data_IF_844478166357
#
_entry.id   IF_844478166357
#
_cell.length_a   1.000
_cell.length_b   1.000
_cell.length_c   1.000
_cell.angle_alpha   90.00
_cell.angle_beta   90.00
_cell.angle_gamma   90.00
#
_symmetry.space_group_name_H-M   'P 1'
#
loop_
_entity.id
_entity.type
_entity.pdbx_description
1 polymer ?
#
# COMPACT_ATOMS: atom_id res chain seq x y z
N UNK A 1 -19.80 -23.40 16.51
CA UNK A 1 -18.90 -23.58 17.84
C UNK A 1 -18.88 -21.82 17.91
N UNK A 2 -19.13 -21.11 19.13
CA UNK A 2 -19.05 -20.43 19.54
C UNK A 2 -18.53 -19.37 20.71
N UNK A 3 -18.80 -18.54 20.97
CA UNK A 3 -17.63 -18.02 22.35
C UNK A 3 -17.84 -18.73 23.62
N UNK A 4 -19.27 -18.64 23.71
CA UNK A 4 -20.09 -19.16 24.69
C UNK A 4 -19.71 -20.81 24.74
N UNK A 5 -18.79 -21.93 23.49
CA UNK A 5 -19.21 -23.30 23.80
C UNK A 5 -17.30 -23.30 24.19
N UNK A 6 -16.56 -22.01 24.24
CA UNK A 6 -15.08 -22.07 24.51
C UNK A 6 -15.04 -21.67 26.46
N UNK A 7 -14.32 -22.46 26.69
CA UNK A 7 -13.85 -22.05 28.14
C UNK A 7 -12.77 -20.75 28.63
N UNK A 8 -13.82 -20.29 29.26
CA UNK A 8 -13.68 -18.59 29.46
C UNK A 8 -13.11 -18.57 30.58
N UNK A 9 -13.21 -19.63 31.49
CA UNK A 9 -11.91 -19.91 32.65
C UNK A 9 -10.79 -20.09 32.21
N UNK A 10 -9.86 -18.99 31.93
CA UNK A 10 -8.63 -19.52 31.13
C UNK A 10 -7.51 -20.01 32.21
N UNK A 11 -7.00 -20.98 32.30
CA UNK A 11 -5.90 -21.56 32.50
C UNK A 11 -4.41 -21.52 32.08
N UNK A 12 -4.98 -21.25 30.51
CA UNK A 12 -3.99 -21.67 29.57
C UNK A 12 -4.20 -20.63 28.53
N UNK A 13 -3.56 -19.70 27.95
CA UNK A 13 -3.92 -18.58 26.71
C UNK A 13 -2.78 -18.55 25.84
N UNK A 14 -2.51 -18.91 24.65
CA UNK A 14 -2.04 -18.38 23.61
C UNK A 14 -2.27 -17.34 23.12
N UNK A 15 -0.79 -16.49 23.64
CA UNK A 15 -0.79 -15.06 23.35
C UNK A 15 0.90 -14.94 22.95
N UNK A 16 0.65 -13.70 21.61
CA UNK A 16 1.88 -12.75 21.41
C UNK A 16 2.68 -12.72 22.78
N UNK A 17 3.97 -12.90 22.96
CA UNK A 17 5.08 -12.52 24.22
C UNK A 17 4.88 -11.09 24.70
N UNK A 18 4.16 -10.71 25.70
CA UNK A 18 4.34 -9.83 26.77
C UNK A 18 5.47 -8.88 26.46
N UNK A 19 6.42 -9.76 26.73
CA UNK A 19 7.91 -8.79 26.37
C UNK A 19 8.94 -9.63 25.43
N UNK A 20 9.44 -9.06 24.76
CA UNK A 20 10.12 -9.43 23.72
C UNK A 20 11.85 -8.21 24.17
N UNK A 21 12.95 -8.94 23.92
CA UNK A 21 13.80 -9.25 24.10
C UNK A 21 15.17 -8.70 22.73
N UNK A 22 14.56 -9.52 21.65
CA UNK A 22 14.91 -10.03 20.34
C UNK A 22 13.83 -9.84 19.33
N UNK A 23 14.21 -9.34 18.46
CA UNK A 23 12.96 -9.18 17.08
C UNK A 23 12.59 -10.70 16.39
N UNK A 24 11.30 -10.48 16.01
CA UNK A 24 11.00 -12.07 15.76
C UNK A 24 11.42 -12.14 14.33
N UNK A 25 11.24 -13.50 14.15
CA UNK A 25 11.98 -14.04 13.08
C UNK A 25 11.43 -13.35 11.79
N UNK A 26 9.65 -13.30 11.74
CA UNK A 26 9.53 -12.79 10.52
C UNK A 26 9.80 -11.66 9.81
N UNK A 27 10.34 -10.85 11.11
CA UNK A 27 10.51 -9.29 10.83
C UNK A 27 12.38 -9.26 10.24
N UNK A 28 13.19 -10.50 11.32
CA UNK A 28 14.11 -10.63 10.43
C UNK A 28 14.07 -10.88 9.15
N UNK A 29 13.57 -11.95 8.75
CA UNK A 29 12.97 -12.69 7.23
C UNK A 29 12.78 -11.47 6.67
N UNK A 30 12.02 -10.93 6.48
CA UNK A 30 11.29 -9.65 5.94
C UNK A 30 12.24 -8.37 5.80
N UNK A 31 13.33 -8.64 6.58
CA UNK A 31 14.33 -7.42 6.26
C UNK A 31 15.84 -7.62 5.63
N UNK A 32 15.91 -9.07 5.65
CA UNK A 32 16.94 -9.41 5.29
C UNK A 32 17.02 -9.98 3.69
N UNK A 33 15.63 -10.10 3.32
CA UNK A 33 15.26 -10.67 1.51
C UNK A 33 14.48 -9.15 1.37
N UNK A 34 14.59 -7.71 1.73
CA UNK A 34 14.23 -6.83 1.84
C UNK A 34 13.18 -6.33 1.06
N UNK A 35 12.18 -7.04 1.64
CA UNK A 35 10.58 -7.57 1.41
C UNK A 35 10.03 -5.95 2.15
N UNK A 36 10.88 -5.65 3.41
CA UNK A 36 10.63 -4.62 4.13
C UNK A 36 11.65 -3.34 4.37
N UNK A 37 12.17 -2.52 4.09
CA UNK A 37 13.03 -1.22 4.27
C UNK A 37 13.41 -1.54 5.62
N UNK A 38 14.59 -1.27 5.66
CA UNK A 38 15.63 -1.18 7.23
C UNK A 38 15.49 -0.51 7.27
N UNK A 39 14.69 1.12 7.65
CA UNK A 39 14.15 2.21 8.32
C UNK A 39 12.93 1.73 8.58
N UNK A 40 12.00 0.55 8.59
CA UNK A 40 10.96 0.23 9.17
C UNK A 40 11.10 -0.78 10.36
N UNK A 41 12.26 -2.09 9.94
CA UNK A 41 12.73 -2.69 10.99
C UNK A 41 13.58 -2.06 12.02
N UNK A 42 14.01 -0.79 11.53
CA UNK A 42 14.69 -0.05 13.04
C UNK A 42 13.99 0.79 13.83
N UNK A 43 12.73 1.28 13.16
CA UNK A 43 11.65 1.52 13.88
C UNK A 43 11.14 0.67 14.93
N UNK A 44 10.74 -0.24 14.50
CA UNK A 44 10.41 -1.71 14.98
C UNK A 44 11.38 -2.31 16.48
N UNK A 45 12.66 -2.06 15.80
CA UNK A 45 14.05 -2.38 16.89
C UNK A 45 13.94 -1.08 18.05
N UNK A 46 13.72 0.31 17.73
CA UNK A 46 13.82 1.19 18.41
C UNK A 46 12.31 1.10 19.49
N UNK A 47 11.17 0.88 18.71
CA UNK A 47 10.17 0.89 19.70
C UNK A 47 9.96 -0.77 20.51
N UNK A 48 11.45 -0.91 20.39
CA UNK A 48 11.79 -2.34 21.68
C UNK A 48 10.77 -3.42 21.15
N UNK A 49 10.88 -3.53 19.76
CA UNK A 49 10.15 -4.92 18.99
C UNK A 49 8.72 -5.03 19.27
N UNK A 50 7.72 -3.92 19.70
CA UNK A 50 7.00 -3.00 20.35
C UNK A 50 6.14 -4.10 21.44
N UNK A 51 6.90 -3.92 22.34
CA UNK A 51 7.10 -4.95 23.89
C UNK A 51 5.75 -4.59 24.66
N UNK A 52 4.99 -5.00 25.51
CA UNK A 52 4.71 -4.52 26.56
C UNK A 52 4.88 -3.73 27.26
N UNK A 53 4.99 -2.55 28.40
CA UNK A 53 5.46 -1.65 29.07
C UNK A 53 6.63 -1.12 28.10
N UNK A 54 6.70 -0.83 27.18
CA UNK A 54 8.40 -0.01 26.87
C UNK A 54 7.75 0.85 26.16
N UNK A 55 6.57 1.25 26.08
CA UNK A 55 5.95 2.82 25.34
C UNK A 55 6.71 4.03 25.94
N UNK A 56 7.55 4.87 24.87
CA UNK A 56 8.08 6.07 25.31
C UNK A 56 6.84 6.78 25.91
N UNK A 57 7.52 7.86 26.43
CA UNK A 57 6.66 8.82 27.56
C UNK A 57 5.42 9.51 26.45
N UNK A 58 5.56 9.89 25.25
CA UNK A 58 4.98 10.39 24.21
C UNK A 58 3.56 9.30 24.11
N UNK A 59 3.80 7.79 23.99
CA UNK A 59 2.64 6.82 23.92
C UNK A 59 2.44 6.42 25.06
N UNK A 60 2.60 6.68 26.16
CA UNK A 60 2.34 6.02 27.13
C UNK A 60 1.17 6.53 27.77
N UNK A 61 0.03 6.08 27.53
CA UNK A 61 -1.03 6.14 28.41
C UNK A 61 -1.40 5.05 29.28
N UNK A 62 -2.37 5.46 30.27
CA UNK A 62 -2.37 4.01 31.22
C UNK A 62 -2.91 3.19 30.97
N UNK A 63 -3.77 2.65 29.61
CA UNK A 63 -4.10 1.79 29.32
C UNK A 63 -3.40 1.21 28.18
N UNK A 64 -2.35 1.32 27.93
CA UNK A 64 -1.16 1.75 26.93
C UNK A 64 -2.22 1.40 25.14
N UNK A 65 -3.31 1.88 25.47
CA UNK A 65 -3.82 2.45 24.02
C UNK A 65 -3.26 2.78 22.76
N UNK A 66 -2.46 3.78 23.16
CA UNK A 66 -1.86 4.66 21.88
C UNK A 66 -0.38 3.70 21.35
N UNK A 67 0.29 3.03 22.39
CA UNK A 67 1.29 2.60 21.83
C UNK A 67 0.71 0.95 21.29
N UNK A 68 0.23 0.24 21.71
CA UNK A 68 -1.06 -0.67 21.11
C UNK A 68 -1.00 -0.63 19.75
N UNK A 69 -2.17 0.87 19.55
CA UNK A 69 -2.08 1.38 17.85
C UNK A 69 -1.14 1.49 17.17
N UNK A 70 -0.12 2.55 17.91
CA UNK A 70 1.19 2.60 16.81
C UNK A 70 1.87 1.39 16.48
N UNK A 71 1.56 -0.50 17.41
CA UNK A 71 2.24 -1.21 17.19
C UNK A 71 1.41 -1.66 16.13
N UNK A 72 0.02 -1.99 16.09
CA UNK A 72 -0.85 -2.41 15.11
C UNK A 72 -0.28 -1.98 13.96
N UNK A 73 -0.69 -0.72 13.77
CA UNK A 73 -0.11 0.14 12.31
C UNK A 73 1.14 0.09 11.96
N UNK A 74 1.88 -0.30 12.72
CA UNK A 74 3.56 -0.70 12.73
C UNK A 74 3.64 -1.99 12.28
N UNK A 75 2.98 -2.80 12.51
CA UNK A 75 3.22 -4.21 11.90
C UNK A 75 1.98 -4.41 10.71
N UNK A 76 0.84 -3.52 10.43
CA UNK A 76 0.08 -3.81 9.43
C UNK A 76 0.72 -3.16 8.36
N UNK A 77 1.76 -2.49 8.48
CA UNK A 77 2.41 -1.85 7.46
C UNK A 77 3.76 -2.62 7.21
N UNK A 78 4.24 -3.68 7.90
CA UNK A 78 5.40 -4.75 7.64
C UNK A 78 4.57 -5.87 7.23
N UNK A 79 3.81 -6.20 7.26
CA UNK A 79 2.82 -7.24 6.75
C UNK A 79 1.93 -7.24 5.32
N UNK A 80 1.49 -5.50 5.62
CA UNK A 80 0.78 -5.32 3.88
C UNK A 80 2.41 -5.45 2.85
N UNK A 81 3.34 -4.57 3.18
CA UNK A 81 4.74 -4.73 2.22
C UNK A 81 5.03 -6.44 2.09
N UNK A 82 4.74 -7.26 3.16
CA UNK A 82 5.52 -8.57 3.05
C UNK A 82 4.01 -8.88 1.44
N UNK A 83 3.28 -8.65 2.15
CA UNK A 83 1.82 -9.35 1.20
C UNK A 83 2.33 -8.81 -0.25
N UNK A 84 2.24 -7.30 -0.37
CA UNK A 84 2.69 -6.36 -1.58
C UNK A 84 4.21 -7.84 -2.63
N UNK A 85 4.90 -7.94 -1.62
CA UNK A 85 6.50 -8.87 -2.33
C UNK A 85 5.65 -10.11 -2.91
N UNK A 86 5.83 -10.58 -1.84
CA UNK A 86 4.71 -11.93 -2.37
C UNK A 86 3.64 -11.92 -3.50
N UNK A 87 2.36 -11.22 -3.54
CA UNK A 87 1.85 -10.88 -4.75
C UNK A 87 2.41 -10.33 -6.11
N UNK A 88 3.79 -9.93 -5.86
CA UNK A 88 4.39 -9.03 -7.19
C UNK A 88 5.04 -10.64 -7.55
N UNK A 89 5.64 -11.66 -6.95
CA UNK A 89 6.51 -12.38 -7.36
C UNK A 89 5.07 -13.77 -8.02
N UNK A 90 3.99 -13.94 -7.42
CA UNK A 90 3.29 -14.83 -7.35
C UNK A 90 2.27 -14.29 -8.81
N UNK A 91 2.38 -13.18 -9.02
CA UNK A 91 1.93 -12.44 -10.58
C UNK A 91 2.47 -12.25 -11.81
N UNK A 92 4.24 -12.10 -10.96
CA UNK A 92 4.96 -12.62 -12.57
C UNK A 92 5.12 -14.03 -12.87
N UNK A 93 4.66 -15.04 -11.88
CA UNK A 93 4.82 -16.07 -11.92
C UNK A 93 3.79 -16.88 -12.88
N UNK A 94 2.56 -16.62 -12.23
CA UNK A 94 1.35 -16.44 -12.91
C UNK A 94 1.05 -15.80 -14.91
N UNK A 95 1.52 -15.02 -14.74
CA UNK A 95 1.64 -14.32 -16.50
C UNK A 95 2.35 -15.07 -16.69
N UNK A 96 4.04 -15.66 -16.57
CA UNK A 96 4.43 -16.11 -17.27
C UNK A 96 4.26 -17.46 -17.38
N UNK A 97 3.22 -18.36 -17.29
CA UNK A 97 2.70 -19.51 -17.32
C UNK A 97 0.96 -18.90 -18.36
N UNK A 98 0.39 -17.81 -18.19
CA UNK A 98 -0.34 -17.21 -18.90
C UNK A 98 -0.56 -17.84 -20.69
N UNK A 99 -1.30 -18.45 -21.44
CA UNK A 99 -1.15 -19.12 -23.08
C UNK A 99 -0.63 -17.13 -23.82
N UNK A 100 -0.27 -17.75 -24.80
CA UNK A 100 0.26 -16.53 -25.89
C UNK A 100 0.51 -17.57 -26.96
N UNK A 101 -0.02 -16.82 -28.15
CA UNK A 101 0.37 -17.95 -29.70
C UNK A 101 1.92 -17.93 -29.70
N UNK A 102 2.60 -16.92 -29.45
CA UNK A 102 4.46 -17.34 -29.52
C UNK A 102 4.75 -18.64 -28.63
N UNK A 103 4.02 -18.64 -27.87
CA UNK A 103 4.23 -19.98 -26.82
C UNK A 103 3.57 -21.38 -27.48
N UNK A 104 2.58 -21.08 -27.80
CA UNK A 104 2.16 -22.29 -28.80
C UNK A 104 3.03 -22.27 -29.54
N UNK A 105 3.43 -21.36 -30.54
CA UNK A 105 4.29 -22.07 -31.74
C UNK A 105 5.88 -22.38 -31.26
N UNK A 106 6.37 -21.80 -30.33
CA UNK A 106 7.89 -22.28 -29.30
C UNK A 106 7.67 -23.31 -28.74
N UNK A 107 6.40 -24.18 -28.84
CA UNK A 107 6.16 -25.45 -27.86
C UNK A 107 6.04 -25.33 -25.91
N UNK A 108 5.97 -24.11 -25.73
CA UNK A 108 5.94 -23.99 -23.91
C UNK A 108 5.07 -24.38 -23.63
N UNK A 109 5.15 -24.84 -22.57
CA UNK A 109 3.63 -24.78 -21.48
C UNK A 109 3.46 -23.87 -20.71
N UNK A 110 1.76 -23.67 -21.04
CA UNK A 110 1.13 -23.07 -20.36
C UNK A 110 0.12 -23.38 -19.56
N UNK A 111 -0.93 -22.80 -18.73
CA UNK A 111 -1.81 -23.12 -17.66
C UNK A 111 -3.24 -22.35 -17.67
N UNK A 112 -4.08 -22.85 -18.03
CA UNK A 112 -5.31 -22.37 -18.37
C UNK A 112 -6.03 -21.65 -17.52
N UNK A 113 -5.47 -21.88 -16.54
CA UNK A 113 -6.28 -21.11 -15.14
C UNK A 113 -5.03 -19.74 -14.70
N UNK A 114 -3.55 -20.17 -15.40
CA UNK A 114 -3.32 -18.49 -14.73
C UNK A 114 -3.47 -17.26 -15.37
N UNK A 115 -4.24 -17.27 -16.38
CA UNK A 115 -4.61 -15.77 -16.02
C UNK A 115 -5.83 -15.21 -15.12
N UNK A 116 -5.76 -16.24 -14.66
CA UNK A 116 -7.23 -15.76 -13.42
C UNK A 116 -6.48 -15.51 -12.36
N UNK A 117 -5.21 -16.26 -11.78
CA UNK A 117 -4.50 -16.29 -11.28
C UNK A 117 -3.82 -15.44 -10.95
N UNK A 118 -3.39 -14.83 -12.13
CA UNK A 118 -2.65 -13.13 -12.53
C UNK A 118 -3.35 -12.27 -11.94
N UNK A 119 -4.45 -12.07 -12.80
CA UNK A 119 -6.03 -11.00 -12.23
C UNK A 119 -5.92 -11.09 -10.99
N UNK A 120 -5.94 -12.19 -10.04
CA UNK A 120 -6.36 -12.24 -8.63
C UNK A 120 -5.19 -11.88 -7.52
N UNK A 121 -3.45 -12.10 -8.03
CA UNK A 121 -2.91 -11.77 -7.55
C UNK A 121 -2.34 -10.16 -7.62
N UNK A 122 -2.86 -10.21 -9.03
CA UNK A 122 -2.45 -8.20 -9.13
C UNK A 122 -3.40 -7.62 -8.16
N UNK A 123 -5.04 -7.79 -8.23
CA UNK A 123 -5.79 -7.28 -7.47
C UNK A 123 -5.41 -7.31 -6.01
N UNK A 124 -4.53 -8.42 -4.96
CA UNK A 124 -3.94 -8.75 -3.91
C UNK A 124 -3.24 -7.62 -3.43
N UNK A 125 -2.51 -7.49 -4.55
CA UNK A 125 -0.87 -6.63 -4.85
C UNK A 125 -1.72 -4.92 -4.46
N UNK A 126 -2.57 -4.90 -5.36
CA UNK A 126 -3.10 -3.16 -5.18
C UNK A 126 -3.67 -2.82 -3.73
N UNK A 127 -4.26 -4.04 -3.31
CA UNK A 127 -5.05 -3.96 -2.18
C UNK A 127 -3.98 -3.75 -1.10
N UNK A 128 -2.93 -4.50 -1.06
CA UNK A 128 -1.38 -4.46 0.03
C UNK A 128 -1.09 -3.49 -0.18
N UNK A 129 -0.65 -2.90 -1.17
CA UNK A 129 -0.15 -1.00 -1.40
C UNK A 129 -0.58 -0.51 -1.08
N UNK A 130 -1.82 -0.52 -0.93
CA UNK A 130 -2.82 0.89 -0.51
C UNK A 130 -2.97 0.64 0.88
N UNK A 131 -3.13 -0.35 1.45
CA UNK A 131 -2.93 -0.85 3.29
C UNK A 131 -1.43 -0.36 3.78
N UNK A 132 -0.66 -0.32 2.94
CA UNK A 132 1.01 -0.08 3.39
C UNK A 132 0.72 1.64 3.37
N UNK A 133 0.51 2.53 2.42
CA UNK A 133 0.26 3.72 2.60
C UNK A 133 -0.97 4.37 3.50
N UNK A 134 -1.99 3.45 3.90
CA UNK A 134 -2.96 3.96 4.92
C UNK A 134 -2.57 3.83 6.37
N UNK A 135 -1.58 2.27 6.14
CA UNK A 135 -0.88 2.39 7.29
C UNK A 135 -0.08 3.52 7.73
N UNK A 136 0.84 3.78 6.88
CA UNK A 136 1.67 5.00 7.02
C UNK A 136 0.91 6.18 7.49
N UNK A 137 -0.42 6.73 7.35
CA UNK A 137 -0.83 7.91 6.86
C UNK A 137 -1.27 7.42 8.76
N UNK A 138 -1.71 6.48 8.78
CA UNK A 138 -2.13 6.17 10.57
C UNK A 138 -0.84 7.03 11.43
N UNK A 139 0.41 6.37 10.65
CA UNK A 139 1.55 6.45 11.57
C UNK A 139 2.18 7.95 12.06
N UNK A 140 2.02 8.23 10.81
CA UNK A 140 2.23 9.84 10.67
C UNK A 140 1.28 11.03 11.92
N UNK A 141 0.31 10.35 11.44
CA UNK A 141 -0.97 10.52 12.72
C UNK A 141 -0.68 10.79 13.92
N UNK A 142 0.01 9.64 14.28
CA UNK A 142 0.76 9.28 15.64
C UNK A 142 1.89 10.49 15.81
N UNK A 143 2.70 10.58 15.17
CA UNK A 143 3.95 11.36 15.54
C UNK A 143 3.58 13.08 15.33
N UNK A 144 2.57 13.42 14.64
CA UNK A 144 2.41 14.79 14.16
C UNK A 144 0.82 15.09 14.26
N UNK A 145 0.17 14.78 15.51
CA UNK A 145 -1.03 15.24 15.70
C UNK A 145 -1.81 16.47 15.51
N UNK A 146 -2.65 16.60 14.43
CA UNK A 146 -3.29 18.11 14.55
C UNK A 146 -2.47 18.81 13.98
N UNK A 147 -1.44 18.62 13.35
CA UNK A 147 -0.57 19.06 12.42
C UNK A 147 -1.07 19.07 11.21
N UNK A 148 -1.48 18.01 10.49
CA UNK A 148 -2.16 17.52 9.18
C UNK A 148 -3.55 18.04 9.31
N UNK A 149 -3.97 19.13 8.51
CA UNK A 149 -5.51 18.81 8.55
C UNK A 149 -6.16 17.70 7.90
N UNK A 150 -7.31 17.73 8.77
CA UNK A 150 -8.19 16.18 8.57
C UNK A 150 -7.57 14.40 8.64
N UNK A 151 -5.81 14.85 8.51
CA UNK A 151 -5.32 13.21 9.28
C UNK A 151 -5.64 13.27 10.75
N UNK A 152 -6.48 12.34 10.52
CA UNK A 152 -7.50 12.07 12.50
C UNK A 152 -6.68 10.33 12.36
N UNK A 153 -6.01 10.26 13.54
CA UNK A 153 -6.10 9.06 14.13
C UNK A 153 -7.28 8.54 14.43
N UNK A 154 -7.05 6.86 13.96
CA UNK A 154 -8.38 5.79 13.31
C UNK A 154 -9.06 5.88 12.79
N UNK A 155 -9.08 7.19 12.05
CA UNK A 155 -9.44 7.23 10.78
C UNK A 155 -8.96 7.96 9.54
N UNK A 156 -6.74 7.47 9.63
CA UNK A 156 -5.93 8.29 8.89
C UNK A 156 -5.90 7.32 7.26
N UNK A 157 -5.57 8.34 6.61
CA UNK A 157 -6.01 7.74 5.03
C UNK A 157 -4.94 8.65 4.19
N UNK A 158 -4.57 7.63 3.48
CA UNK A 158 -3.15 8.39 2.32
C UNK A 158 -3.65 9.43 1.78
N UNK A 159 -5.06 9.28 1.44
CA UNK A 159 -5.44 10.21 1.07
C UNK A 159 -5.89 11.86 0.73
N UNK A 160 -5.87 11.63 2.82
CA UNK A 160 -5.77 12.89 3.72
C UNK A 160 -4.73 13.36 2.98
N UNK A 161 -3.31 12.87 3.47
CA UNK A 161 -1.79 13.54 3.27
C UNK A 161 -1.64 14.00 1.57
N UNK A 162 -2.21 13.12 0.57
CA UNK A 162 -2.11 13.67 -0.40
C UNK A 162 -2.83 15.26 -0.73
N UNK A 163 -3.97 15.48 -0.26
CA UNK A 163 -4.59 17.00 -0.16
C UNK A 163 -3.97 17.83 0.30
N UNK A 164 -3.58 17.26 1.62
CA UNK A 164 -2.42 17.95 1.90
C UNK A 164 -1.28 18.64 1.12
N UNK A 165 -0.51 17.53 0.72
CA UNK A 165 0.85 18.18 0.00
C UNK A 165 0.28 19.35 -1.35
N UNK A 166 -1.21 18.66 -2.04
CA UNK A 166 -1.42 19.90 -3.00
C UNK A 166 -1.26 21.40 -2.61
N UNK A 167 -1.18 21.54 -1.36
CA UNK A 167 -0.84 22.87 -1.23
C UNK A 167 0.18 23.46 -0.17
N UNK A 168 0.54 24.37 -0.91
CA UNK A 168 2.06 24.69 -0.38
C UNK A 168 2.10 24.94 1.02
N UNK A 169 3.26 24.80 1.68
CA UNK A 169 3.17 24.62 3.28
C UNK A 169 2.83 26.31 3.67
N UNK A 170 2.60 26.35 4.40
CA UNK A 170 2.70 27.86 5.30
C UNK A 170 3.56 27.91 6.18
N UNK A 171 4.57 29.01 5.46
CA UNK A 171 6.28 29.46 6.41
C UNK A 171 5.62 29.94 7.47
N UNK A 172 5.79 28.94 8.58
CA UNK A 172 5.70 28.97 10.11
C UNK A 172 6.93 30.30 10.23
N UNK A 173 7.07 30.90 11.33
CA UNK A 173 7.77 31.88 11.87
C UNK A 173 9.18 32.14 12.29
N UNK A 174 9.78 33.03 12.57
CA UNK A 174 11.58 32.43 12.86
C UNK A 174 12.06 31.54 13.57
N UNK A 175 11.36 31.20 14.44
CA UNK A 175 10.98 30.20 15.35
C UNK A 175 10.54 28.81 14.79
N UNK A 176 11.23 27.68 14.84
CA UNK A 176 10.67 26.41 14.78
C UNK A 176 10.77 25.41 15.78
N UNK A 177 9.48 24.97 16.07
CA UNK A 177 9.36 23.68 16.92
C UNK A 177 9.28 22.48 16.58
N UNK A 178 10.38 21.37 17.00
CA UNK A 178 10.62 20.27 17.26
C UNK A 178 9.55 19.21 15.87
N UNK A 179 8.37 19.29 16.36
CA UNK A 179 6.87 19.05 15.39
C UNK A 179 6.98 19.89 14.13
N UNK A 180 7.31 21.49 14.23
CA UNK A 180 6.93 21.89 12.71
C UNK A 180 8.08 21.81 12.09
N UNK A 181 9.24 21.48 12.50
CA UNK A 181 10.70 21.14 11.91
C UNK A 181 10.23 19.37 11.11
N UNK A 182 10.16 18.74 12.13
CA UNK A 182 9.63 17.59 11.54
C UNK A 182 8.56 17.34 10.15
N UNK A 183 7.34 18.68 10.61
CA UNK A 183 6.36 18.33 9.07
C UNK A 183 6.81 18.32 7.80
N UNK A 184 8.27 19.93 8.10
CA UNK A 184 8.93 20.51 6.79
C UNK A 184 9.22 19.28 6.35
N UNK A 185 10.19 18.51 7.29
CA UNK A 185 11.40 17.62 6.42
C UNK A 185 10.05 16.50 5.92
N UNK A 186 9.13 15.98 6.45
CA UNK A 186 8.29 14.68 5.76
C UNK A 186 7.45 15.79 4.38
N UNK A 187 7.20 17.06 5.13
CA UNK A 187 6.48 17.99 2.98
C UNK A 187 7.69 17.71 2.22
N UNK A 188 8.84 18.06 2.48
CA UNK A 188 9.27 18.15 1.10
C UNK A 188 10.09 16.96 0.77
N UNK A 189 10.44 15.68 1.88
CA UNK A 189 10.51 14.46 1.33
C UNK A 189 9.42 13.84 0.75
N UNK A 190 8.43 13.81 1.12
CA UNK A 190 7.31 13.46 0.61
C UNK A 190 6.52 13.95 -0.80
N UNK A 191 5.97 15.15 -0.82
CA UNK A 191 5.97 15.87 -1.69
C UNK A 191 6.49 15.42 -3.26
N UNK A 192 7.92 15.36 -3.71
CA UNK A 192 8.07 14.93 -4.99
C UNK A 192 7.87 13.09 -5.24
N UNK A 193 7.48 12.60 -4.30
CA UNK A 193 7.28 11.33 -4.46
C UNK A 193 5.89 11.09 -4.85
N UNK A 194 4.93 12.26 -4.24
CA UNK A 194 3.11 11.41 -4.34
C UNK A 194 3.12 12.81 -5.63
N UNK A 195 3.36 13.83 -5.63
CA UNK A 195 3.24 14.83 -7.01
C UNK A 195 4.76 14.81 -8.04
N UNK A 196 5.14 13.81 -8.38
CA UNK A 196 6.42 13.59 -9.24
C UNK A 196 6.07 14.36 -10.54
N UNK A 197 6.73 14.60 -10.95
CA UNK A 197 6.64 15.61 -12.72
C UNK A 197 6.31 14.44 -13.48
N UNK A 198 5.70 14.64 -14.98
CA UNK A 198 5.80 13.88 -15.85
C UNK A 198 7.57 12.55 -16.13
N UNK A 199 7.10 11.47 -16.24
CA UNK A 199 6.22 10.62 -16.78
C UNK A 199 5.38 10.17 -15.56
N UNK A 200 5.50 10.23 -14.28
CA UNK A 200 5.09 9.58 -13.08
C UNK A 200 3.78 10.24 -12.67
N UNK A 201 3.54 11.45 -13.07
CA UNK A 201 2.77 12.28 -12.32
C UNK A 201 1.34 11.34 -11.81
N UNK A 202 0.63 10.26 -12.79
CA UNK A 202 -0.63 10.20 -12.49
C UNK A 202 -0.48 8.72 -11.83
N UNK A 203 0.59 8.37 -11.29
CA UNK A 203 1.12 6.91 -10.67
C UNK A 203 0.12 6.63 -10.06
N UNK A 204 -0.01 7.21 -9.15
CA UNK A 204 -1.25 6.99 -7.37
C UNK A 204 -2.74 7.15 -7.94
N UNK A 205 -3.11 8.04 -8.73
CA UNK A 205 -4.95 8.10 -9.61
C UNK A 205 -5.12 6.91 -10.47
N UNK A 206 -3.92 6.19 -10.67
CA UNK A 206 -3.74 5.39 -12.10
C UNK A 206 -4.02 4.02 -11.05
N UNK A 207 -3.01 3.81 -9.76
CA UNK A 207 -2.91 2.15 -8.95
C UNK A 207 -4.33 2.68 -8.67
N UNK A 208 -5.18 3.49 -8.09
CA UNK A 208 -6.10 3.73 -7.41
C UNK A 208 -7.80 3.40 -8.06
N UNK A 209 -7.28 3.86 -9.24
CA UNK A 209 -8.32 3.31 -10.07
C UNK A 209 -8.24 1.95 -10.21
N UNK A 210 -7.18 1.23 -10.73
CA UNK A 210 -7.36 -0.13 -10.86
C UNK A 210 -7.87 -0.77 -9.40
N UNK A 211 -7.23 -0.39 -8.12
CA UNK A 211 -7.32 -0.96 -7.31
C UNK A 211 -9.34 -1.18 -7.10
N UNK A 212 -9.74 0.33 -7.20
CA UNK A 212 -11.39 0.56 -7.50
C UNK A 212 -11.86 -1.04 -8.29
N UNK A 213 -11.15 -0.47 -9.54
CA UNK A 213 -12.04 -1.81 -10.55
C UNK A 213 -12.04 -3.44 -10.34
N UNK A 214 -10.39 -3.52 -9.81
CA UNK A 214 -10.68 -5.17 -9.55
C UNK A 214 -11.27 -5.39 -8.38
N UNK A 215 -11.45 -3.86 -6.86
CA UNK A 215 -12.62 -4.66 -6.23
C UNK A 215 -13.58 -4.97 -6.34
N UNK A 216 -14.78 -3.86 -7.30
CA UNK A 216 -15.99 -3.62 -7.44
C UNK A 216 -16.22 -4.95 -8.58
N UNK A 217 -15.69 -5.02 -9.44
CA UNK A 217 -16.25 -5.33 -11.23
C UNK A 217 -15.34 -6.73 -11.37
N UNK A 218 -14.57 -7.32 -10.48
CA UNK A 218 -13.84 -8.69 -10.14
C UNK A 218 -12.97 -9.19 -11.19
N UNK A 219 -13.01 -10.00 -12.18
CA UNK A 219 -11.69 -10.44 -12.82
C UNK A 219 -11.81 -9.99 -14.47
N UNK A 220 -12.90 -9.92 -14.87
CA UNK A 220 -13.29 -9.70 -16.30
C UNK A 220 -13.22 -8.53 -16.55
N UNK A 221 -12.21 -7.50 -15.88
CA UNK A 221 -12.40 -6.29 -15.97
C UNK A 221 -11.23 -5.22 -16.91
N UNK A 222 -10.01 -5.89 -16.85
CA UNK A 222 -8.57 -5.74 -17.29
C UNK A 222 -8.60 -6.15 -18.44
N UNK A 223 -8.91 -5.20 -19.90
CA UNK A 223 -8.70 -5.52 -21.27
C UNK A 223 -7.82 -5.42 -21.43
N UNK A 224 -6.40 -6.61 -21.02
CA UNK A 224 -4.97 -6.48 -21.86
C UNK A 224 -4.91 -6.11 -23.05
N UNK A 225 -4.13 -5.12 -23.67
CA UNK A 225 -3.69 -5.46 -24.65
C UNK A 225 -2.16 -6.08 -24.97
N UNK A 226 -2.34 -6.95 -25.93
CA UNK A 226 -0.92 -8.60 -26.20
C UNK A 226 -0.20 -8.10 -26.97
N UNK A 227 0.76 -7.18 -27.14
CA UNK A 227 1.44 -7.09 -28.00
C UNK A 227 3.01 -8.01 -28.07
N UNK A 228 3.36 -8.26 -29.47
CA UNK A 228 4.94 -8.95 -29.58
C UNK A 228 5.75 -7.93 -29.65
N UNK A 229 7.48 -8.30 -29.16
CA UNK A 229 8.61 -8.03 -29.42
C UNK A 229 9.12 -8.57 -30.96
N UNK A 230 10.33 -8.08 -31.34
CA UNK A 230 11.14 -8.89 -32.60
C UNK A 230 10.98 -10.09 -32.76
N UNK A 231 11.10 -10.98 -31.15
CA UNK A 231 11.75 -11.96 -31.20
C UNK A 231 10.32 -12.84 -31.18
N UNK A 232 8.95 -12.50 -31.24
CA UNK A 232 7.74 -13.28 -30.81
C UNK A 232 7.24 -13.73 -29.36
N UNK A 233 7.77 -12.73 -28.54
CA UNK A 233 7.18 -12.89 -27.61
C UNK A 233 6.30 -11.85 -26.62
N UNK A 234 5.17 -12.02 -26.76
CA UNK A 234 3.96 -11.30 -26.49
C UNK A 234 4.33 -10.90 -25.01
N UNK A 235 3.53 -9.48 -24.89
CA UNK A 235 3.80 -8.89 -23.37
C UNK A 235 2.22 -7.74 -23.25
N UNK A 236 1.63 -8.01 -22.27
CA UNK A 236 0.35 -7.43 -21.84
C UNK A 236 0.72 -5.94 -21.36
N UNK A 237 -0.09 -4.86 -21.57
CA UNK A 237 -0.52 -3.99 -21.12
C UNK A 237 -1.63 -3.55 -20.74
N UNK A 238 -1.60 -2.53 -19.71
CA UNK A 238 -3.05 -2.06 -19.09
C UNK A 238 -2.97 -0.58 -19.84
N UNK A 239 -4.63 -0.18 -19.86
CA UNK A 239 -4.94 0.92 -20.34
C UNK A 239 -4.98 1.82 -18.87
N UNK A 240 -4.01 3.39 -19.63
CA UNK A 240 -4.15 4.46 -18.98
C UNK A 240 -5.45 4.97 -18.28
N UNK A 241 -6.45 4.35 -18.97
CA UNK A 241 -7.96 4.92 -18.82
C UNK A 241 -8.48 4.42 -18.42
N UNK A 242 -9.61 4.57 -18.18
CA UNK A 242 -11.35 3.60 -17.91
C UNK A 242 -12.58 4.29 -18.22
N UNK A 243 -13.27 4.12 -18.84
CA UNK A 243 -13.80 2.68 -19.02
C UNK A 243 -12.63 2.39 -20.62
N UNK A 244 -11.74 1.65 -20.43
CA UNK A 244 -11.19 1.14 -22.27
C UNK A 244 -12.02 0.43 -22.73
N UNK A 245 -12.26 0.89 -24.11
CA UNK A 245 -13.16 0.71 -24.46
C UNK A 245 -12.67 0.44 -25.82
N UNK A 246 -11.76 -0.60 -26.77
CA UNK A 246 -11.19 -0.71 -27.70
C UNK A 246 -12.51 -0.92 -29.06
N UNK A 247 -13.22 -1.20 -29.22
CA UNK A 247 -14.49 -1.13 -30.04
C UNK A 247 -15.05 0.90 -30.21
N UNK A 248 -14.78 1.57 -29.46
CA UNK A 248 -14.88 2.13 -30.31
C UNK A 248 -13.95 3.30 -30.63
N UNK A 249 -12.94 2.51 -30.81
CA UNK A 249 -11.66 2.82 -31.94
C UNK A 249 -11.25 1.95 -33.18
N UNK A 250 -11.88 0.51 -32.79
CA UNK A 250 -11.66 -0.81 -34.31
C UNK A 250 -13.16 -0.77 -34.54
N UNK A 251 -13.36 -0.34 -35.67
CA UNK A 251 -14.59 -1.24 -36.18
C UNK A 251 -14.48 -2.49 -37.06
N UNK A 252 -15.63 -3.36 -37.34
CA UNK A 252 -15.42 -4.37 -37.95
C UNK A 252 -15.09 -3.78 -39.60
N UNK A 253 -14.69 -5.01 -40.79
CA UNK A 253 -13.57 -4.39 -41.79
C UNK A 253 -14.46 -4.04 -42.84
N UNK A 254 -15.81 -3.90 -42.62
CA UNK A 254 -16.87 -3.30 -43.07
C UNK A 254 -17.48 -1.91 -42.83
N UNK A 255 -16.94 -1.30 -41.89
CA UNK A 255 -17.16 0.52 -41.48
C UNK A 255 -15.81 1.32 -41.45
N UNK A 256 -15.76 1.34 -42.44
CA UNK A 256 -14.72 2.87 -42.23
C UNK A 256 -13.67 2.76 -41.30
N UNK A 257 -12.86 2.16 -41.80
CA UNK A 257 -11.41 2.00 -40.94
C UNK A 257 -10.79 3.27 -41.63
N UNK A 258 -10.32 3.69 -40.59
CA UNK A 258 -8.97 5.12 -40.48
C UNK A 258 -7.97 4.10 -41.62
N UNK A 259 -7.65 4.91 -42.80
CA UNK A 259 -6.85 4.21 -43.77
C UNK A 259 -5.72 4.65 -43.51
N UNK A 260 -5.33 5.32 -42.13
CA UNK A 260 -3.88 5.67 -42.12
C UNK A 260 -3.32 4.51 -41.22
N UNK A 261 -1.99 4.04 -41.74
CA UNK A 261 -1.77 3.13 -41.40
C UNK A 261 -0.87 3.23 -39.55
N UNK A 262 -0.90 4.65 -39.17
CA UNK A 262 -0.21 4.92 -38.03
C UNK A 262 -1.44 5.26 -36.87
N UNK A 263 -2.79 4.71 -37.16
CA UNK A 263 -3.90 4.72 -36.40
C UNK A 263 -3.15 4.04 -35.27
N UNK A 264 -3.40 2.80 -34.88
CA UNK A 264 -3.42 1.52 -34.38
C UNK A 264 -2.42 2.15 -33.04
N UNK A 265 -0.91 1.97 -33.80
CA UNK A 265 0.54 2.45 -33.11
C UNK A 265 0.06 4.10 -32.21
N UNK A 266 -0.60 4.73 -32.79
CA UNK A 266 -0.84 5.70 -31.97
C UNK A 266 -1.61 6.11 -31.13
N UNK A 267 -2.80 5.49 -31.29
CA UNK A 267 -3.77 4.90 -30.24
C UNK A 267 -3.33 4.19 -29.26
N UNK A 268 -2.55 2.74 -29.47
CA UNK A 268 -1.91 2.27 -28.20
C UNK A 268 -0.44 3.43 -27.38
N UNK A 269 -0.36 3.97 -27.82
CA UNK A 269 1.00 5.14 -27.60
C UNK A 269 0.00 6.25 -26.39
N UNK A 270 -1.78 6.35 -27.14
CA UNK A 270 -2.39 7.69 -26.31
C UNK A 270 -3.06 6.94 -25.38
N UNK A 271 -2.71 5.55 -25.37
CA UNK A 271 -3.89 4.78 -24.45
C UNK A 271 -3.45 3.95 -23.23
N UNK A 272 -2.49 3.31 -23.51
CA UNK A 272 -2.17 2.16 -23.13
C UNK A 272 0.13 2.65 -21.58
N UNK A 273 -0.25 1.85 -20.55
CA UNK A 273 0.89 2.12 -20.23
C UNK A 273 2.43 1.97 -20.94
N UNK A 274 3.00 2.55 -21.12
CA UNK A 274 4.44 2.94 -21.82
C UNK A 274 5.09 1.80 -20.90
N UNK A 275 4.93 0.59 -20.41
CA UNK A 275 5.46 -0.54 -19.54
C UNK A 275 4.66 -1.83 -19.74
N UNK A 276 5.04 -2.46 -20.03
CA UNK A 276 4.53 -3.98 -19.47
C UNK A 276 3.72 -4.56 -18.14
N UNK A 277 2.93 -5.20 -17.99
CA UNK A 277 2.54 -5.69 -16.56
C UNK A 277 3.34 -5.87 -15.67
N UNK A 278 4.33 -6.42 -16.04
CA UNK A 278 5.15 -6.94 -15.30
C UNK A 278 6.31 -5.87 -14.85
N UNK A 279 6.52 -5.42 -15.75
CA UNK A 279 7.26 -4.00 -15.16
C UNK A 279 6.53 -3.34 -14.41
N UNK A 280 5.77 -2.93 -15.03
CA UNK A 280 4.40 -2.01 -13.85
C UNK A 280 4.58 -2.49 -12.02
N UNK A 281 4.16 -3.69 -12.31
CA UNK A 281 3.47 -4.38 -11.12
C UNK A 281 4.82 -3.93 -9.73
N UNK A 282 6.15 -4.54 -10.72
CA UNK A 282 7.34 -3.99 -9.85
C UNK A 282 7.96 -2.51 -9.49
N UNK A 283 7.42 -1.25 -10.64
CA UNK A 283 7.82 -0.44 -10.50
C UNK A 283 6.83 0.19 -9.43
N UNK A 284 5.28 -0.08 -9.41
CA UNK A 284 4.47 0.19 -8.61
C UNK A 284 5.29 -0.06 -6.62
N UNK A 285 5.10 -1.12 -6.75
CA UNK A 285 5.99 -1.90 -5.52
C UNK A 285 7.10 -0.98 -4.84
N UNK A 286 8.24 -0.63 -6.08
CA UNK A 286 9.15 0.06 -5.89
C UNK A 286 8.81 1.28 -5.50
N UNK A 287 7.85 2.18 -5.94
CA UNK A 287 7.26 3.06 -5.81
C UNK A 287 6.55 3.59 -4.35
N UNK A 288 5.99 2.75 -3.76
CA UNK A 288 5.38 2.73 -2.65
C UNK A 288 6.26 2.73 -1.50
N UNK A 289 7.83 1.29 -1.37
CA UNK A 289 8.62 1.61 -1.11
C UNK A 289 9.45 2.97 -0.88
N UNK A 290 9.73 3.47 -1.54
CA UNK A 290 9.92 4.88 -2.08
C UNK A 290 9.65 5.51 -0.70
N UNK A 291 8.10 5.91 -1.05
CA UNK A 291 7.22 6.99 -0.01
C UNK A 291 7.06 6.44 1.43
N UNK A 292 7.36 4.99 1.37
CA UNK A 292 7.28 4.46 2.86
C UNK A 292 9.21 4.49 3.27
N UNK A 293 9.42 4.99 2.25
CA UNK A 293 11.31 4.70 3.01
C UNK A 293 11.28 6.42 3.68
N UNK A 294 10.87 7.40 2.51
CA UNK A 294 10.97 8.65 2.90
C UNK A 294 10.44 9.62 4.32
N UNK A 295 8.82 8.51 4.51
CA UNK A 295 8.43 8.78 5.71
C UNK A 295 8.84 8.49 6.67
N UNK A 296 9.34 6.55 6.80
CA UNK A 296 9.78 6.09 8.31
C UNK A 296 10.87 6.88 8.62
N UNK A 297 11.50 6.92 7.43
CA UNK A 297 13.32 7.83 8.19
C UNK A 297 13.09 8.80 8.84
N UNK A 298 12.06 9.73 8.61
CA UNK A 298 11.86 11.27 9.36
C UNK A 298 10.94 10.67 10.91
N UNK A 299 10.17 9.84 10.35
CA UNK A 299 9.68 9.05 11.75
C UNK A 299 10.55 8.60 12.69
N UNK A 300 11.75 7.83 12.01
CA UNK A 300 13.11 7.11 13.26
C UNK A 300 13.12 8.71 13.72
N UNK A 301 13.69 9.48 13.00
CA UNK A 301 14.16 11.04 14.20
C UNK A 301 13.38 11.35 15.03
N UNK A 302 11.95 11.65 14.40
CA UNK A 302 11.20 11.95 15.57
C UNK A 302 10.66 11.14 16.90
N UNK A 303 10.56 9.74 16.79
CA UNK A 303 10.85 8.84 17.53
C UNK A 303 11.76 9.19 18.85
N UNK A 304 13.09 9.44 18.04
CA UNK A 304 13.88 9.16 19.55
C UNK A 304 13.50 10.86 20.12
N UNK A 305 13.34 12.06 19.52
CA UNK A 305 13.59 13.09 19.59
C UNK A 305 12.31 13.11 20.35
N UNK A 306 11.07 12.71 20.26
CA UNK A 306 9.79 12.59 20.96
C UNK A 306 9.30 11.62 22.41
N UNK A 307 10.57 10.72 21.96
CA UNK A 307 10.23 9.72 23.39
C UNK A 307 10.16 10.50 24.59
N UNK A 308 10.63 11.57 24.98
CA UNK A 308 10.15 12.45 26.83
C UNK A 308 9.60 13.26 26.25
N UNK A 309 8.95 13.41 25.43
CA UNK A 309 7.53 14.69 25.12
C UNK A 309 6.25 14.16 25.89
N UNK A 310 5.70 14.56 26.47
CA UNK A 310 4.67 14.62 27.27
C UNK A 310 3.49 13.90 26.17
N UNK A 311 2.89 12.57 26.59
CA UNK A 311 1.57 12.05 26.36
C UNK A 311 0.59 13.42 26.14
N UNK A 312 0.42 12.75 24.34
CA UNK A 312 -0.82 14.38 23.73
C UNK A 312 -1.93 13.47 24.00
N UNK A 313 -2.84 14.16 25.43
CA UNK A 313 -4.37 14.00 25.49
C UNK A 313 -5.21 13.52 24.60
N UNK A 314 -5.25 15.07 23.89
CA UNK A 314 -5.98 14.62 22.74
C UNK A 314 -5.95 14.02 21.68
N UNK A 315 -4.71 13.30 21.56
CA UNK A 315 -4.45 12.45 20.46
C UNK A 315 -5.21 11.09 20.90
N UNK A 316 -5.19 10.69 22.29
CA UNK A 316 -5.50 9.74 22.88
C UNK A 316 -7.24 9.72 22.81
N UNK A 317 -7.60 11.31 23.03
CA UNK A 317 -9.38 11.08 23.45
C UNK A 317 -9.80 11.46 21.51
N UNK A 318 -8.58 11.35 20.37
CA UNK A 318 -9.53 10.58 19.23
C UNK A 318 -9.57 9.71 18.97
N UNK A 319 -8.47 9.47 19.39
CA UNK A 319 -8.57 7.88 18.92
C UNK A 319 -9.48 6.89 19.69
N UNK A 320 -9.88 7.37 20.91
CA UNK A 320 -11.08 6.78 21.57
C UNK A 320 -12.70 7.35 20.93
N UNK A 321 -12.68 8.36 20.81
CA UNK A 321 -13.65 8.68 19.96
C UNK A 321 -13.90 8.20 18.38
N UNK A 322 -12.89 7.70 18.00
CA UNK A 322 -12.86 6.73 16.51
C UNK A 322 -13.35 5.37 17.44
N UNK A 323 -13.33 4.83 18.08
CA UNK A 323 -13.62 3.59 18.37
C UNK A 323 -14.98 3.34 18.27
N UNK A 324 -15.71 2.54 17.55
CA UNK A 324 -17.32 1.56 17.61
C UNK A 324 -16.98 0.41 17.94
N UNK A 325 -18.14 -0.10 18.72
CA UNK A 325 -18.51 -1.13 19.34
C UNK A 325 -19.65 -1.65 18.38
N UNK A 326 -19.52 -2.78 17.76
CA UNK A 326 -20.68 -3.27 17.13
C UNK A 326 -21.54 -4.05 18.22
N UNK A 327 -22.73 -4.46 17.99
CA UNK A 327 -23.71 -5.36 18.81
C UNK A 327 -23.83 -6.34 17.77
N UNK A 328 -22.81 -6.40 16.84
CA UNK A 328 -22.79 -8.43 16.47
C UNK A 328 -22.26 -9.30 17.44
N UNK A 329 -23.02 -10.41 17.13
CA UNK A 329 -22.63 -11.24 17.84
C UNK A 329 -22.25 -12.75 16.94
N UNK A 330 -23.35 -13.09 16.67
CA UNK A 330 -23.07 -14.32 15.41
C UNK A 330 -24.12 -14.09 14.57
N UNK A 331 -23.53 -15.07 13.01
CA UNK A 331 -24.92 -15.32 12.27
C UNK A 331 -25.99 -16.73 12.67
N UNK A 332 -27.12 -16.60 13.03
CA UNK A 332 -28.09 -17.68 13.13
C UNK A 332 -27.74 -19.02 12.37
N UNK A 333 -27.72 -19.88 12.76
CA UNK A 333 -27.96 -20.91 12.24
C UNK A 333 -29.16 -21.18 11.09
N UNK A 334 -28.76 -21.26 9.72
CA UNK A 334 -30.13 -21.61 9.17
C UNK A 334 -30.38 -23.43 9.26
#
# INVERSE_FOLDING_TARGET
MRLEDCSLNIDLAITAPVKRTEPEESWVQARDTGTIPVCVFDLYTRASYLSFGTAPRFLADEDNILFSYFGMLLTSLGESLVDADEQVRLFVEAQSKTYDPGKKIRGEPWDPDADEWARRHFKYLLLSLQGALDALAGLIAVFLPGLIPSLRLGRAQFSKLEAWLDRPLSTSGLVLTPQEDFLMQLYDTLRPLVHPDSPERDWLPLMRMFRNKAAHLGDAVFSYVYLHDRAGRFHAFLPREWPYILEKHMKPAEASRPKDSSFVPALFRDTLVHQDVVTYVRGLRAKVSDVIVAVVSVLNVAYDQFKEFPLSQSVLAELLASSEAYTFEYFPLA
#
